data_IF_390354587036
#
_entry.id   IF_390354587036
#
_cell.length_a   1.000
_cell.length_b   1.000
_cell.length_c   1.000
_cell.angle_alpha   90.00
_cell.angle_beta   90.00
_cell.angle_gamma   90.00
#
_symmetry.space_group_name_H-M   'P 1'
#
loop_
_entity.id
_entity.type
_entity.pdbx_description
1 polymer ?
#
# COMPACT_ATOMS: atom_id res chain seq x y z
N UNK A 1 1.25 -18.55 -5.52
CA UNK A 1 -0.33 -19.34 -6.15
C UNK A 1 -1.59 -18.09 -5.58
N UNK A 2 -1.68 -17.85 -4.12
CA UNK A 2 -2.89 -17.68 -3.25
C UNK A 2 -2.72 -16.26 -3.26
N UNK A 3 -1.31 -15.40 -3.27
CA UNK A 3 -1.40 -13.83 -3.83
C UNK A 3 -1.78 -13.64 -4.94
N UNK A 4 -0.97 -14.28 -5.76
CA UNK A 4 -1.47 -14.11 -7.50
C UNK A 4 -2.76 -13.93 -8.11
N UNK A 5 -3.66 -14.82 -7.09
CA UNK A 5 -4.84 -15.31 -7.59
C UNK A 5 -5.35 -13.65 -6.56
N UNK A 6 -4.93 -13.75 -5.88
CA UNK A 6 -5.94 -12.90 -4.95
C UNK A 6 -5.37 -11.23 -5.36
N UNK A 7 -4.00 -10.91 -6.27
CA UNK A 7 -3.46 -10.03 -6.82
C UNK A 7 -4.65 -9.59 -7.92
N UNK A 8 -5.29 -10.80 -8.64
CA UNK A 8 -6.03 -11.06 -9.84
C UNK A 8 -7.85 -10.48 -9.52
N UNK A 9 -7.75 -11.07 -8.63
CA UNK A 9 -9.43 -10.64 -7.89
C UNK A 9 -9.50 -9.36 -7.63
N UNK A 10 -8.26 -8.74 -6.76
CA UNK A 10 -8.53 -7.08 -6.48
C UNK A 10 -8.17 -6.44 -7.80
N UNK A 11 -7.10 -7.07 -8.44
CA UNK A 11 -7.19 -5.68 -9.96
C UNK A 11 -8.74 -5.77 -10.71
N UNK A 12 -9.35 -7.30 -10.65
CA UNK A 12 -10.79 -7.37 -11.21
C UNK A 12 -11.80 -6.17 -10.95
N UNK A 13 -11.97 -6.17 -9.41
CA UNK A 13 -12.56 -5.37 -8.39
C UNK A 13 -12.39 -3.73 -8.66
N UNK A 14 -11.03 -3.20 -8.94
CA UNK A 14 -10.65 -2.27 -9.24
C UNK A 14 -11.48 -1.71 -10.58
N UNK A 15 -11.17 -2.62 -11.51
CA UNK A 15 -11.28 -2.13 -12.41
C UNK A 15 -12.98 -1.84 -12.94
N UNK A 16 -13.52 -2.99 -12.34
CA UNK A 16 -15.66 -2.58 -12.43
C UNK A 16 -15.57 -1.06 -11.68
N UNK A 17 -15.18 -0.95 -10.43
CA UNK A 17 -15.18 0.05 -9.37
C UNK A 17 -14.90 1.10 -10.12
N UNK A 18 -13.83 1.27 -11.09
CA UNK A 18 -13.51 2.35 -11.80
C UNK A 18 -13.83 2.41 -13.38
N UNK A 19 -14.78 1.85 -13.67
CA UNK A 19 -15.08 1.40 -15.61
C UNK A 19 -15.53 2.81 -15.90
N UNK A 20 -15.09 3.02 -17.11
CA UNK A 20 -15.11 4.80 -17.19
C UNK A 20 -14.24 5.31 -16.79
N UNK A 21 -13.32 5.20 -16.22
CA UNK A 21 -12.54 6.39 -15.49
C UNK A 21 -11.11 5.78 -15.98
N UNK A 22 -10.04 6.81 -15.11
CA UNK A 22 -8.55 6.49 -14.96
C UNK A 22 -8.25 5.87 -13.69
N UNK A 23 -7.55 5.33 -12.99
CA UNK A 23 -6.84 5.42 -12.16
C UNK A 23 -5.62 5.59 -11.91
N UNK A 24 -4.79 5.83 -11.28
CA UNK A 24 -3.94 6.76 -10.29
C UNK A 24 -3.10 5.99 -9.17
N UNK A 25 -2.55 4.68 -9.69
CA UNK A 25 -2.04 4.21 -8.59
C UNK A 25 -0.46 4.94 -7.65
N UNK A 26 -0.41 5.07 -6.31
CA UNK A 26 0.79 5.78 -5.52
C UNK A 26 1.35 4.40 -5.15
N UNK A 27 2.52 4.02 -5.48
CA UNK A 27 3.31 3.07 -4.76
C UNK A 27 4.02 3.29 -3.46
N UNK A 28 3.91 2.98 -2.59
CA UNK A 28 4.71 3.49 -1.41
C UNK A 28 5.93 2.54 -1.20
N UNK A 29 6.98 3.44 -1.73
CA UNK A 29 8.14 2.17 -1.67
C UNK A 29 8.73 2.11 0.33
N UNK A 30 9.63 1.09 0.00
CA UNK A 30 9.73 0.13 -0.56
C UNK A 30 9.07 -1.29 -1.00
N UNK A 31 8.61 -1.38 0.27
CA UNK A 31 7.57 -2.53 0.19
C UNK A 31 6.40 -3.25 -0.39
N UNK A 32 5.85 -2.08 -1.15
CA UNK A 32 5.01 -1.99 -1.78
C UNK A 32 5.37 -2.09 -3.38
N UNK A 33 6.47 -2.48 -4.04
CA UNK A 33 6.73 -2.16 -5.31
C UNK A 33 6.41 -3.63 -5.94
N UNK A 34 6.92 -4.53 -5.27
CA UNK A 34 6.34 -5.71 -6.27
C UNK A 34 4.80 -6.00 -6.55
N UNK A 35 3.84 -6.01 -5.40
CA UNK A 35 2.26 -5.71 -5.33
C UNK A 35 1.85 -4.75 -6.52
N UNK A 36 2.52 -3.49 -6.21
CA UNK A 36 2.03 -2.25 -7.27
C UNK A 36 1.83 -2.69 -8.97
N UNK A 37 3.24 -3.54 -8.74
CA UNK A 37 3.66 -3.49 -10.20
C UNK A 37 2.80 -4.92 -10.81
N UNK A 38 2.57 -6.00 -9.68
CA UNK A 38 1.45 -7.03 -10.69
C UNK A 38 0.26 -6.70 -10.58
N UNK A 39 -0.20 -5.79 -9.51
CA UNK A 39 -1.53 -5.44 -9.27
C UNK A 39 -2.04 -4.57 -10.47
N UNK A 40 -1.00 -3.45 -11.12
CA UNK A 40 -1.64 -2.94 -12.31
C UNK A 40 -1.19 -3.47 -13.24
N UNK A 41 -0.91 -4.27 -13.36
CA UNK A 41 -1.09 -5.49 -14.52
C UNK A 41 -2.21 -5.91 -14.63
N UNK A 42 -3.15 -6.34 -13.77
CA UNK A 42 -4.03 -6.44 -13.70
C UNK A 42 -5.35 -5.63 -13.79
N UNK A 43 -5.41 -4.52 -14.20
CA UNK A 43 -6.15 -3.45 -14.01
C UNK A 43 -6.78 -3.23 -15.36
N UNK A 44 -7.53 -3.22 -15.41
CA UNK A 44 -8.31 -3.07 -17.21
C UNK A 44 -8.49 -1.48 -18.04
N UNK A 45 -8.76 -0.93 -16.97
CA UNK A 45 -9.30 0.45 -17.00
C UNK A 45 -7.89 1.01 -17.13
N UNK A 46 -7.50 2.16 -17.81
CA UNK A 46 -6.23 3.16 -17.95
C UNK A 46 -5.45 3.57 -16.54
N UNK A 47 -4.29 3.40 -16.55
CA UNK A 47 -3.50 3.27 -15.23
C UNK A 47 -2.26 4.53 -15.64
N UNK A 48 -2.28 5.41 -14.15
CA UNK A 48 -0.63 5.61 -14.19
C UNK A 48 0.25 5.39 -13.18
N UNK A 49 1.27 5.49 -13.22
CA UNK A 49 1.44 4.87 -11.70
C UNK A 49 2.64 6.33 -11.21
N UNK A 50 2.95 6.59 -9.81
CA UNK A 50 3.83 7.52 -9.30
C UNK A 50 4.33 6.95 -8.19
N UNK A 51 5.62 7.11 -7.84
CA UNK A 51 6.02 6.38 -6.17
C UNK A 51 6.38 7.88 -5.10
N UNK A 52 6.17 7.19 -4.28
CA UNK A 52 6.47 8.26 -2.87
C UNK A 52 7.35 6.81 -2.08
N UNK A 53 8.10 7.74 -0.92
CA UNK A 53 8.52 7.16 -0.26
C UNK A 53 8.83 8.20 0.75
N UNK A 54 8.49 7.32 2.27
CA UNK A 54 8.28 8.11 3.39
C UNK A 54 9.04 7.29 4.21
N UNK A 55 9.37 7.70 5.37
CA UNK A 55 10.11 6.88 6.57
C UNK A 55 9.61 8.09 7.99
N UNK A 56 9.04 6.90 8.88
CA UNK A 56 8.46 7.29 10.27
C UNK A 56 9.54 8.28 10.74
N UNK A 57 9.00 9.97 11.50
CA UNK A 57 9.87 10.43 12.09
C UNK A 57 10.43 10.25 13.43
N UNK A 58 11.70 9.91 13.74
CA UNK A 58 12.34 9.16 15.00
C UNK A 58 12.33 7.86 15.04
N UNK A 59 12.19 6.98 14.12
CA UNK A 59 12.74 5.82 13.41
C UNK A 59 12.30 4.79 14.44
N UNK A 60 11.04 4.88 15.27
CA UNK A 60 11.07 4.38 16.34
C UNK A 60 9.67 3.52 16.10
N UNK A 61 9.36 2.25 16.70
CA UNK A 61 8.13 1.78 16.69
C UNK A 61 6.92 2.53 17.28
N UNK A 62 7.55 3.16 17.90
CA UNK A 62 6.18 4.27 18.78
C UNK A 62 5.85 5.19 18.34
N UNK A 63 6.37 5.23 16.66
CA UNK A 63 6.37 6.34 15.99
C UNK A 63 4.84 7.37 16.21
N UNK A 64 4.90 8.92 16.26
CA UNK A 64 3.57 9.87 16.68
C UNK A 64 3.29 9.75 15.33
N UNK A 65 3.31 8.88 14.40
CA UNK A 65 2.52 8.66 12.86
C UNK A 65 2.86 9.75 11.73
N UNK A 66 3.67 11.19 12.30
CA UNK A 66 4.39 11.75 11.61
C UNK A 66 5.34 11.46 10.86
N UNK A 67 5.11 11.46 9.03
CA UNK A 67 6.08 11.12 7.92
C UNK A 67 6.85 12.52 7.68
N UNK A 68 7.88 11.65 7.34
CA UNK A 68 8.73 12.69 6.56
C UNK A 68 9.17 11.91 5.36
N UNK A 69 8.31 13.03 4.11
CA UNK A 69 8.85 12.62 2.83
C UNK A 69 9.81 12.57 2.53
N UNK A 70 10.79 11.29 2.01
CA UNK A 70 11.98 10.81 1.62
C UNK A 70 12.12 11.45 -0.07
N UNK A 71 10.95 10.90 -0.85
CA UNK A 71 10.89 10.94 -2.33
C UNK A 71 9.41 11.46 -2.71
N UNK A 72 9.29 12.55 -2.92
CA UNK A 72 7.42 13.00 -3.00
C UNK A 72 7.10 12.57 -4.31
N UNK A 73 5.90 12.51 -4.66
CA UNK A 73 4.82 12.30 -6.10
C UNK A 73 6.08 13.16 -7.03
N UNK A 74 6.01 12.38 -8.26
CA UNK A 74 7.05 13.85 -9.99
C UNK A 74 5.67 14.41 -10.22
N UNK A 75 3.72 13.55 -9.78
CA UNK A 75 3.15 14.23 -10.57
C UNK A 75 1.87 14.69 -9.88
N UNK A 76 1.15 15.80 -10.04
CA UNK A 76 0.14 16.61 -9.74
C UNK A 76 -0.92 15.90 -9.65
N UNK A 77 -1.60 15.77 -8.56
CA UNK A 77 -2.61 14.09 -8.29
C UNK A 77 -4.09 15.03 -8.31
N UNK A 78 -4.03 16.25 -8.69
CA UNK A 78 -5.10 17.40 -8.63
C UNK A 78 -6.43 16.73 -9.32
N UNK A 79 -7.80 16.60 -8.78
CA UNK A 79 -8.53 15.83 -9.82
C UNK A 79 -8.54 14.41 -10.18
N UNK A 80 -7.32 13.43 -9.61
CA UNK A 80 -7.51 12.53 -10.54
C UNK A 80 -7.69 11.46 -9.31
N UNK A 81 -8.31 10.01 -9.78
CA UNK A 81 -8.64 9.21 -9.29
C UNK A 81 -7.77 7.99 -8.65
N UNK A 82 -7.64 8.44 -7.22
CA UNK A 82 -6.24 7.87 -7.05
C UNK A 82 -6.03 6.99 -5.97
N UNK A 83 -5.27 5.67 -6.05
CA UNK A 83 -5.72 4.85 -5.03
C UNK A 83 -3.86 4.30 -4.46
N UNK A 84 -3.83 4.74 -3.10
CA UNK A 84 -2.44 4.83 -2.48
C UNK A 84 -2.36 2.81 -2.02
N UNK A 85 -1.16 2.59 -2.87
CA UNK A 85 -1.05 0.84 -2.41
C UNK A 85 0.34 1.09 -1.22
N UNK A 86 0.36 -0.31 -0.35
CA UNK A 86 0.64 -0.07 0.50
C UNK A 86 0.72 -2.00 0.48
N UNK A 87 2.17 -2.27 1.23
CA UNK A 87 2.41 -3.73 1.81
C UNK A 87 1.88 -4.19 3.13
N UNK A 88 1.52 -3.73 3.92
CA UNK A 88 0.98 -3.77 5.17
C UNK A 88 0.44 -3.10 6.13
N UNK A 89 -0.56 -2.90 6.72
CA UNK A 89 -1.30 -1.60 7.41
C UNK A 89 -0.96 -2.57 9.20
N UNK A 90 -0.31 -1.66 9.64
CA UNK A 90 0.05 -2.42 11.09
C UNK A 90 -0.92 -1.41 12.25
N UNK A 91 -0.56 -0.28 12.86
CA UNK A 91 -1.05 0.37 13.30
C UNK A 91 -2.14 1.63 13.01
N UNK A 92 -1.89 2.13 11.57
CA UNK A 92 -2.34 3.06 10.57
C UNK A 92 -2.43 4.12 10.89
N UNK A 93 -1.28 4.53 11.82
CA UNK A 93 -1.06 6.10 11.94
C UNK A 93 -0.23 6.77 10.87
N UNK A 94 0.76 6.01 10.22
CA UNK A 94 1.54 6.48 9.15
C UNK A 94 0.31 6.88 7.98
N UNK A 95 0.03 5.65 7.43
CA UNK A 95 -1.47 5.86 6.72
C UNK A 95 -2.36 6.61 6.99
N UNK A 96 -2.92 6.90 7.96
CA UNK A 96 -3.92 7.98 8.51
C UNK A 96 -2.95 9.51 7.93
N UNK A 97 -2.02 9.54 8.10
CA UNK A 97 -1.15 10.81 8.20
C UNK A 97 -0.71 11.00 6.76
N UNK A 98 -0.37 10.21 5.84
CA UNK A 98 -0.68 10.03 4.46
C UNK A 98 -1.37 10.51 3.74
N UNK A 99 -2.53 9.48 4.26
CA UNK A 99 -4.31 9.87 3.61
C UNK A 99 -4.11 11.37 3.81
N UNK A 100 -4.12 12.12 4.83
CA UNK A 100 -4.01 14.00 5.31
C UNK A 100 -3.47 14.49 3.97
N UNK A 101 -2.41 13.99 3.78
CA UNK A 101 -1.35 14.98 3.31
C UNK A 101 -1.99 15.21 2.12
N UNK A 102 -2.27 14.03 1.36
CA UNK A 102 -2.46 14.08 -0.37
C UNK A 102 -3.85 13.85 -0.43
N UNK A 103 -4.93 13.65 0.57
CA UNK A 103 -6.38 14.53 0.23
C UNK A 103 -6.05 16.09 0.26
N UNK A 104 -5.23 16.38 0.49
CA UNK A 104 -4.89 18.16 0.85
C UNK A 104 -4.88 18.59 -0.99
N UNK A 105 -4.25 17.67 -1.54
CA UNK A 105 -3.37 18.06 -2.88
C UNK A 105 -5.29 18.03 -3.84
N UNK A 106 -5.92 17.74 -2.91
CA UNK A 106 -7.36 17.72 -4.37
C UNK A 106 -7.37 16.89 -4.79
N UNK A 107 -7.62 15.56 -4.74
CA UNK A 107 -7.29 14.30 -5.53
C UNK A 107 -8.68 14.05 -5.93
N UNK A 108 -9.65 13.96 -6.61
CA UNK A 108 -11.00 13.66 -7.20
C UNK A 108 -11.60 12.56 -5.93
N UNK A 109 -10.96 11.47 -5.74
CA UNK A 109 -11.03 10.49 -4.89
C UNK A 109 -9.73 10.12 -4.42
N UNK A 110 -9.46 9.75 -3.10
CA UNK A 110 -8.29 8.77 -2.30
C UNK A 110 -8.66 8.00 -1.92
N UNK A 111 -8.06 6.50 -2.49
CA UNK A 111 -8.78 5.38 -1.51
C UNK A 111 -7.26 4.82 -1.08
N UNK A 112 -7.33 3.30 -0.46
CA UNK A 112 -5.74 2.62 -0.03
C UNK A 112 -6.28 1.45 -0.46
N UNK A 113 -5.65 0.67 -0.83
CA UNK A 113 -5.32 -0.92 -1.47
C UNK A 113 -4.21 -1.44 -0.19
N UNK A 114 -4.30 -2.50 0.22
CA UNK A 114 -3.10 -3.26 1.08
C UNK A 114 -3.14 -4.56 0.84
N UNK A 115 -2.13 -5.22 0.32
CA UNK A 115 -1.53 -6.85 0.30
C UNK A 115 -2.23 -7.32 1.38
N UNK A 116 -1.56 -6.43 2.70
CA UNK A 116 -1.98 -7.54 4.03
C UNK A 116 -2.22 -6.49 4.71
N UNK A 117 -3.14 -6.72 5.84
CA UNK A 117 -3.94 -5.99 6.77
C UNK A 117 -3.42 -7.10 8.70
N UNK A 118 -3.40 -6.03 9.55
CA UNK A 118 -3.50 -6.36 10.77
C UNK A 118 -4.04 -6.08 11.51
N UNK A 119 -5.42 -6.65 11.46
CA UNK A 119 -6.22 -5.67 11.91
C UNK A 119 -6.05 -5.46 13.93
N UNK A 120 -5.54 -6.41 14.32
CA UNK A 120 -5.16 -6.09 15.69
C UNK A 120 -4.41 -5.64 16.48
N UNK A 121 -3.71 -4.89 15.26
CA UNK A 121 -2.59 -4.25 15.52
C UNK A 121 -2.63 -2.42 15.31
N UNK A 122 -4.40 -2.01 15.31
CA UNK A 122 -4.87 -1.35 14.67
C UNK A 122 -5.16 -0.37 15.57
N UNK A 123 -4.18 1.20 15.72
CA UNK A 123 -4.49 2.49 16.64
C UNK A 123 -5.29 3.60 16.49
N UNK A 124 -4.96 3.72 14.72
CA UNK A 124 -5.71 5.02 14.32
C UNK A 124 -6.79 4.17 13.38
N UNK A 125 -8.17 4.71 12.95
CA UNK A 125 -9.08 4.33 11.90
C UNK A 125 -8.69 4.87 11.02
N UNK A 126 -8.57 3.88 9.87
CA UNK A 126 -8.12 4.28 8.46
C UNK A 126 -9.16 2.93 7.71
N UNK A 127 -9.63 4.07 6.73
CA UNK A 127 -10.63 3.09 5.58
C UNK A 127 -9.63 2.48 5.00
N UNK A 128 -10.18 1.18 4.45
CA UNK A 128 -9.04 0.74 3.52
C UNK A 128 -10.43 -0.01 2.74
N UNK A 129 -10.38 1.03 1.74
CA UNK A 129 -11.33 0.02 0.12
C UNK A 129 -10.63 -1.21 0.15
N UNK A 130 -9.78 -1.72 -0.01
CA UNK A 130 -9.07 -2.95 -1.31
C UNK A 130 -8.04 -3.83 0.11
N UNK A 131 -8.38 -4.68 0.79
CA UNK A 131 -8.07 -5.24 1.67
C UNK A 131 -7.45 -6.88 0.61
N UNK A 132 -6.00 -7.69 0.72
CA UNK A 132 -5.95 -8.65 0.16
C UNK A 132 -5.81 -9.88 1.01
N UNK A 133 -5.51 -9.67 2.08
CA UNK A 133 -5.33 -10.71 3.15
C UNK A 133 -5.51 -10.10 4.58
N UNK A 134 -6.28 -10.19 5.74
CA UNK A 134 -5.79 -10.13 7.12
C UNK A 134 -5.32 -11.22 7.38
N UNK A 135 -4.28 -10.58 8.14
CA UNK A 135 -3.36 -11.80 9.18
C UNK A 135 -3.10 -11.67 10.80
N UNK A 136 -2.71 -12.34 11.59
CA UNK A 136 -2.26 -12.04 12.81
C UNK A 136 -1.59 -11.23 12.52
N UNK A 137 -1.07 -11.22 13.88
CA UNK A 137 0.18 -10.21 13.96
C UNK A 137 1.58 -11.21 14.76
N UNK A 138 1.82 -11.35 12.97
CA UNK A 138 3.15 -12.27 13.11
C UNK A 138 4.04 -11.76 12.28
N UNK A 139 5.56 -11.81 12.18
CA UNK A 139 6.63 -11.28 11.35
C UNK A 139 6.51 -12.24 10.17
N UNK A 140 6.11 -10.98 8.98
CA UNK A 140 6.29 -11.83 7.58
C UNK A 140 7.38 -10.98 6.97
N UNK A 141 7.79 -11.92 5.44
CA UNK A 141 8.39 -11.36 4.61
C UNK A 141 8.11 -12.03 3.10
N UNK A 142 8.85 -11.47 2.51
CA UNK A 142 8.53 -11.82 0.82
C UNK A 142 7.97 -10.95 0.11
N UNK A 143 7.82 -10.61 -0.80
CA UNK A 143 6.83 -10.15 -1.69
C UNK A 143 7.20 -8.65 -1.70
N UNK A 144 7.93 -8.47 -1.26
CA UNK A 144 8.36 -6.59 -1.01
C UNK A 144 8.42 -6.49 0.56
N UNK A 145 8.18 -7.03 1.23
CA UNK A 145 8.47 -7.61 2.55
C UNK A 145 9.91 -7.36 2.87
N UNK A 146 10.89 -6.91 4.22
CA UNK A 146 11.71 -7.23 4.44
C UNK A 146 11.83 -7.29 5.75
N UNK A 147 13.41 -8.13 6.18
CA UNK A 147 13.78 -8.34 7.37
C UNK A 147 14.99 -7.60 7.18
N UNK A 148 15.81 -6.46 8.06
CA UNK A 148 17.04 -5.48 7.74
C UNK A 148 17.18 -5.50 6.08
N UNK A 149 16.07 -5.07 5.20
CA UNK A 149 16.23 -5.22 3.81
C UNK A 149 16.47 -6.49 3.16
N UNK A 150 16.71 -7.67 3.91
CA UNK A 150 16.74 -8.59 2.43
C UNK A 150 15.45 -9.35 2.81
N UNK A 151 15.00 -10.29 2.29
CA UNK A 151 14.03 -11.51 1.42
C UNK A 151 12.85 -10.61 0.77
N UNK A 152 13.02 -9.57 0.28
CA UNK A 152 11.94 -8.49 -0.29
C UNK A 152 11.53 -9.34 -1.59
N UNK A 153 12.88 -9.83 -2.20
CA UNK A 153 12.17 -10.90 -3.52
C UNK A 153 12.03 -12.12 -3.24
N UNK A 154 11.55 -12.33 -2.23
CA UNK A 154 10.94 -13.63 -2.37
C UNK A 154 9.44 -13.75 -2.85
N UNK A 155 9.30 -14.24 -4.18
CA UNK A 155 8.19 -14.54 -5.07
C UNK A 155 6.93 -15.36 -4.20
N UNK A 156 6.99 -15.11 -2.62
CA UNK A 156 5.71 -15.65 -1.57
C UNK A 156 6.01 -14.84 -0.54
N UNK A 157 5.20 -14.85 0.43
CA UNK A 157 5.11 -14.24 2.16
C UNK A 157 5.43 -15.22 2.76
N UNK A 158 6.21 -15.41 3.46
CA UNK A 158 6.78 -16.24 4.68
C UNK A 158 6.75 -15.83 5.92
N UNK A 159 6.75 -16.57 6.54
CA UNK A 159 6.78 -16.47 8.13
C UNK A 159 8.30 -16.52 8.40
N UNK A 160 8.66 -15.33 9.54
CA UNK A 160 10.07 -15.49 9.93
C UNK A 160 9.69 -15.88 11.65
N UNK A 161 10.41 -16.98 11.75
CA UNK A 161 10.75 -17.68 13.21
C UNK A 161 12.20 -17.34 13.87
N UNK A 162 12.06 -17.27 14.71
CA UNK A 162 13.17 -16.71 15.61
C UNK A 162 13.62 -17.32 16.78
N UNK A 163 14.26 -18.22 16.47
CA UNK A 163 14.93 -19.03 17.19
C UNK A 163 15.42 -18.51 19.06
#
# INVERSE_FOLDING_TARGET
>A
EKVDARIKELGEQISRDYAGKSVHLICILKGSVYFTCELAKRITVPVTMDFMQCSSYGGDTKSSGIVRIVKDLDENIEGKEVIIIEDIIDSGRTLSHLKKLLGQRNPASLKICTLLDKPERRVVDVDVEYVGFQIDDKFVVGYGLDYDQQYRNLPYIGLVQFD
#
